data_IF_680195752135
#
_entry.id   IF_680195752135
#
_cell.length_a   1.000
_cell.length_b   1.000
_cell.length_c   1.000
_cell.angle_alpha   90.00
_cell.angle_beta   90.00
_cell.angle_gamma   90.00
#
_symmetry.space_group_name_H-M   'P 1'
#
loop_
_entity.id
_entity.type
_entity.pdbx_description
1 polymer ?
#
# COMPACT_ATOMS: atom_id res chain seq x y z
N UNK A 1 4.59 -21.09 -12.74
CA UNK A 1 5.19 -20.26 -11.59
C UNK A 1 3.92 -20.27 -10.60
N UNK A 2 4.80 -20.70 -9.19
CA UNK A 2 3.55 -20.38 -7.90
C UNK A 2 3.16 -19.12 -7.83
N UNK A 3 1.86 -18.75 -8.02
CA UNK A 3 1.29 -17.63 -7.56
C UNK A 3 1.98 -17.18 -6.27
N UNK A 4 2.85 -15.72 -5.43
CA UNK A 4 3.39 -15.41 -4.38
C UNK A 4 2.69 -14.44 -3.62
N UNK A 5 1.32 -14.19 -4.24
CA UNK A 5 0.70 -13.19 -4.19
C UNK A 5 -0.57 -13.29 -3.75
N UNK A 6 -1.64 -12.63 -3.03
CA UNK A 6 -2.84 -12.79 -3.09
C UNK A 6 -3.20 -10.60 -3.24
N UNK A 7 -4.03 -10.57 -4.55
CA UNK A 7 -4.07 -9.29 -4.35
C UNK A 7 -6.32 -9.49 -4.01
N UNK A 8 -6.25 -8.24 -3.14
CA UNK A 8 -7.29 -8.28 -2.35
C UNK A 8 -7.99 -7.40 -2.82
N UNK A 9 -8.71 -7.12 -3.49
CA UNK A 9 -9.82 -5.87 -3.82
C UNK A 9 -11.11 -6.30 -2.99
N UNK A 10 -11.40 -5.23 -2.09
CA UNK A 10 -12.36 -5.42 -1.14
C UNK A 10 -12.77 -4.72 -0.43
N UNK A 11 -12.64 -3.36 -0.40
CA UNK A 11 -13.24 -2.48 0.30
C UNK A 11 -12.87 -1.03 -0.32
N UNK A 12 -13.88 -1.16 -1.63
CA UNK A 12 -13.94 0.37 -1.59
C UNK A 12 -15.49 0.67 -1.80
N UNK A 13 -15.66 1.58 -0.69
CA UNK A 13 -16.96 2.28 -0.43
C UNK A 13 -17.08 3.42 -1.30
N UNK A 14 -16.08 3.99 -1.65
CA UNK A 14 -16.41 5.45 -2.66
C UNK A 14 -17.49 5.16 -4.23
N UNK A 15 -16.53 3.63 -4.65
CA UNK A 15 -17.27 3.56 -5.92
C UNK A 15 -18.70 2.84 -5.54
N UNK A 16 -19.05 1.67 -4.61
CA UNK A 16 -20.03 1.36 -3.76
C UNK A 16 -20.73 0.16 -5.09
N UNK A 17 -19.77 -0.44 -5.76
CA UNK A 17 -20.60 -1.25 -6.82
C UNK A 17 -21.08 -2.74 -6.61
N UNK A 18 -20.94 -2.60 -4.93
CA UNK A 18 -21.11 -4.09 -4.60
C UNK A 18 -21.43 -3.99 -2.83
N UNK A 19 -22.53 -4.32 -2.11
CA UNK A 19 -23.07 -4.22 -1.29
C UNK A 19 -22.16 -4.32 0.10
N UNK A 20 -21.71 -3.28 0.83
CA UNK A 20 -21.01 -3.26 1.48
C UNK A 20 -20.19 -4.62 2.49
N UNK A 21 -21.59 -5.30 3.22
CA UNK A 21 -21.26 -6.76 3.98
C UNK A 21 -21.27 -7.64 3.10
N UNK A 22 -21.03 -7.85 1.82
CA UNK A 22 -20.74 -8.80 0.90
C UNK A 22 -19.04 -8.47 0.59
N UNK A 23 -18.53 -7.32 0.18
CA UNK A 23 -17.42 -6.52 0.51
C UNK A 23 -16.64 -7.33 1.52
N UNK A 24 -17.14 -6.80 2.80
CA UNK A 24 -16.84 -7.62 4.18
C UNK A 24 -16.88 -8.95 4.22
N UNK A 25 -17.44 -9.84 3.65
CA UNK A 25 -17.56 -11.33 3.76
C UNK A 25 -16.66 -11.56 2.76
N UNK A 26 -16.40 -11.34 1.60
CA UNK A 26 -15.41 -11.72 0.36
C UNK A 26 -13.59 -11.21 1.11
N UNK A 27 -13.51 -10.38 1.50
CA UNK A 27 -12.37 -9.83 1.95
C UNK A 27 -11.97 -10.42 3.49
N UNK A 28 -13.17 -10.85 4.16
CA UNK A 28 -12.51 -12.03 5.32
C UNK A 28 -12.32 -13.89 4.77
N UNK A 29 -13.16 -13.69 3.58
CA UNK A 29 -12.53 -15.23 3.17
C UNK A 29 -11.51 -15.09 2.43
N UNK A 30 -10.72 -13.98 1.72
CA UNK A 30 -9.45 -14.03 1.38
C UNK A 30 -9.24 -13.59 2.06
N UNK A 31 -8.87 -13.19 3.02
CA UNK A 31 -7.58 -13.28 4.36
C UNK A 31 -7.73 -14.63 5.02
N UNK A 32 -8.90 -15.39 5.41
CA UNK A 32 -8.61 -16.49 5.48
C UNK A 32 -7.99 -17.62 4.89
N UNK A 33 -8.04 -17.42 3.41
CA UNK A 33 -7.33 -17.97 2.42
C UNK A 33 -5.64 -17.83 2.20
N UNK A 34 -6.05 -16.54 2.45
CA UNK A 34 -4.23 -16.35 2.38
C UNK A 34 -3.09 -16.61 3.83
N UNK A 35 -4.06 -16.74 4.74
CA UNK A 35 -3.30 -17.43 5.66
C UNK A 35 -3.33 -19.14 5.86
N UNK A 36 -3.97 -19.55 5.48
CA UNK A 36 -3.87 -21.12 5.26
C UNK A 36 -2.74 -21.90 3.86
N UNK A 37 -2.74 -20.35 3.02
CA UNK A 37 -1.73 -20.62 2.09
C UNK A 37 -0.56 -20.05 2.56
N UNK A 38 -0.11 -19.46 3.77
CA UNK A 38 0.76 -18.41 3.49
C UNK A 38 1.32 -17.83 2.86
N UNK A 39 0.38 -16.80 2.47
CA UNK A 39 0.85 -15.88 1.07
C UNK A 39 0.20 -14.50 1.38
N UNK A 40 1.61 -13.84 1.22
CA UNK A 40 1.53 -12.09 1.10
C UNK A 40 -0.29 -11.62 0.51
N UNK A 41 -0.73 -10.81 1.05
CA UNK A 41 -1.25 -9.63 0.49
C UNK A 41 -1.47 -8.41 0.16
N UNK A 42 -1.74 -7.83 -0.92
CA UNK A 42 -1.89 -6.53 -1.29
C UNK A 42 -3.16 -6.12 -1.25
N UNK A 43 -3.49 -5.23 0.01
CA UNK A 43 -4.48 -4.73 0.46
C UNK A 43 -5.31 -3.26 -0.03
N UNK A 44 -6.42 -3.21 -0.74
CA UNK A 44 -7.37 -2.05 -1.48
C UNK A 44 -7.75 -1.40 -0.25
N UNK A 45 -8.24 -0.14 0.17
CA UNK A 45 -8.47 0.17 1.15
C UNK A 45 -9.24 1.84 0.31
N UNK A 46 -10.32 1.97 0.17
CA UNK A 46 -10.99 3.10 0.06
C UNK A 46 -12.12 3.96 0.44
N UNK A 47 -12.25 4.68 1.44
CA UNK A 47 -13.24 4.89 2.10
C UNK A 47 -13.77 4.00 3.13
N UNK A 48 -13.30 2.79 3.41
CA UNK A 48 -13.12 1.45 3.98
C UNK A 48 -12.42 1.07 5.50
N UNK A 49 -11.81 2.50 5.64
CA UNK A 49 -10.76 2.25 6.70
C UNK A 49 -10.81 1.63 8.13
N UNK A 50 -12.19 1.64 8.76
CA UNK A 50 -12.55 1.07 9.68
C UNK A 50 -13.29 -0.74 9.66
N UNK A 51 -13.81 -0.81 8.64
CA UNK A 51 -13.56 -2.54 8.12
C UNK A 51 -12.92 -2.84 8.28
N UNK A 52 -11.84 -2.09 7.30
CA UNK A 52 -10.44 -2.79 6.84
C UNK A 52 -9.44 -3.08 8.31
N UNK A 53 -9.34 -1.72 8.86
CA UNK A 53 -8.42 -2.10 10.31
C UNK A 53 -9.30 -3.19 11.46
N UNK A 54 -10.52 -3.50 11.45
CA UNK A 54 -10.60 -4.32 12.04
C UNK A 54 -10.67 -6.19 11.42
N UNK A 55 -11.33 -5.84 10.82
CA UNK A 55 -10.38 -7.54 10.15
C UNK A 55 -8.93 -7.65 9.76
N UNK A 56 -8.35 -6.64 9.37
CA UNK A 56 -6.59 -6.72 9.49
C UNK A 56 -6.39 -6.93 11.33
N UNK A 57 -7.02 -6.15 12.02
CA UNK A 57 -6.57 -6.85 13.39
C UNK A 57 -7.09 -7.98 13.75
N UNK A 58 -7.90 -8.92 13.52
CA UNK A 58 -9.05 -9.70 13.98
C UNK A 58 -7.57 -11.22 13.07
N UNK A 59 -7.43 -11.03 11.69
CA UNK A 59 -6.30 -11.84 10.88
C UNK A 59 -5.25 -11.97 11.12
N UNK A 60 -4.74 -10.83 11.24
CA UNK A 60 -3.01 -10.25 11.10
C UNK A 60 -2.41 -10.97 10.23
N UNK A 61 -2.41 -10.44 8.61
CA UNK A 61 -2.33 -11.25 7.70
C UNK A 61 -0.08 -10.46 7.31
N UNK A 62 0.09 -11.15 6.71
CA UNK A 62 1.56 -10.87 6.26
C UNK A 62 1.00 -9.99 4.96
N UNK A 63 1.46 -8.81 4.38
CA UNK A 63 1.41 -7.61 3.55
C UNK A 63 1.27 -6.08 3.54
N UNK A 64 0.40 -5.42 2.48
CA UNK A 64 0.95 -4.55 2.29
C UNK A 64 -0.38 -3.44 2.56
N UNK A 65 -0.68 -2.57 2.91
CA UNK A 65 -2.21 -1.52 2.41
C UNK A 65 -1.63 -0.74 1.48
N UNK A 66 -1.73 -0.99 0.10
CA UNK A 66 -1.05 -0.21 -1.76
C UNK A 66 -2.46 0.91 -0.72
N UNK A 67 -1.34 2.00 -2.25
CA UNK A 67 -2.01 3.09 -1.77
C UNK A 67 -2.81 4.33 -0.92
N UNK A 68 -1.39 3.41 0.06
CA UNK A 68 -2.31 3.98 1.38
C UNK A 68 -2.62 5.26 1.51
N UNK A 69 -4.12 5.83 1.53
CA UNK A 69 -5.02 7.14 1.96
C UNK A 69 -5.87 7.45 3.40
N UNK A 70 -4.96 6.46 4.27
CA UNK A 70 -5.40 6.36 5.89
C UNK A 70 -4.67 7.73 6.49
N UNK A 71 -5.21 8.18 7.57
CA UNK A 71 -4.03 8.78 8.49
C UNK A 71 -3.14 8.35 9.07
N UNK A 72 -2.20 9.19 9.78
CA UNK A 72 -1.24 8.56 10.57
C UNK A 72 -0.99 7.68 11.34
N UNK A 73 -2.24 8.21 12.00
CA UNK A 73 -2.52 6.75 13.09
C UNK A 73 -2.68 5.77 12.95
N UNK A 74 -3.61 4.99 11.90
CA UNK A 74 -4.31 4.09 10.90
C UNK A 74 -2.74 3.69 10.51
N UNK A 75 -1.94 4.32 9.75
CA UNK A 75 -0.81 4.16 9.37
C UNK A 75 -0.05 3.16 10.89
N UNK A 76 0.40 3.75 11.97
CA UNK A 76 0.88 3.11 12.70
C UNK A 76 0.14 2.09 13.14
N UNK A 77 -1.10 1.75 13.12
CA UNK A 77 -1.75 0.69 13.87
C UNK A 77 -1.60 -0.09 12.62
N UNK A 78 -1.49 -0.06 11.26
CA UNK A 78 -1.42 -1.43 10.57
C UNK A 78 0.31 -1.60 10.27
N UNK A 79 1.06 -0.82 11.01
CA UNK A 79 2.86 -0.95 11.14
C UNK A 79 2.97 -2.28 12.47
N UNK A 80 2.10 -1.61 13.28
CA UNK A 80 2.16 -2.62 14.67
C UNK A 80 1.66 -4.15 14.27
N UNK A 81 0.82 -3.88 13.17
CA UNK A 81 0.54 -5.74 12.59
C UNK A 81 1.14 -6.18 12.09
N UNK A 82 2.57 -5.52 11.99
CA UNK A 82 3.99 -6.42 11.14
C UNK A 82 3.86 -6.10 9.63
N UNK A 83 2.61 -4.92 9.16
CA UNK A 83 2.80 -5.09 7.48
C UNK A 83 3.68 -3.79 7.20
N UNK A 84 2.95 -3.63 5.85
CA UNK A 84 3.78 -2.34 4.70
C UNK A 84 2.73 -1.59 4.81
N UNK A 85 3.37 -0.29 4.63
CA UNK A 85 2.90 0.65 3.64
C UNK A 85 3.08 1.13 2.40
N UNK A 86 2.35 0.69 1.29
CA UNK A 86 2.44 1.14 -0.03
C UNK A 86 2.31 2.93 -0.69
N UNK A 87 3.31 2.98 -0.85
CA UNK A 87 3.38 4.80 -1.21
C UNK A 87 3.63 5.04 -2.68
N UNK A 88 2.53 5.51 -3.46
CA UNK A 88 2.80 5.72 -5.00
C UNK A 88 2.61 7.23 -5.45
N UNK A 89 2.40 7.68 -6.64
CA UNK A 89 2.02 8.69 -7.41
C UNK A 89 1.12 9.95 -6.31
N UNK A 90 -0.07 9.77 -5.47
CA UNK A 90 -0.12 10.50 -4.55
C UNK A 90 0.76 11.19 -3.60
N UNK A 91 1.57 10.65 -3.05
CA UNK A 91 2.37 11.46 -2.46
C UNK A 91 2.69 12.51 -2.91
N UNK A 92 3.03 12.52 -4.44
CA UNK A 92 3.33 13.73 -5.26
C UNK A 92 2.43 14.82 -5.43
N UNK A 93 1.36 14.80 -5.01
CA UNK A 93 -0.10 15.60 -5.63
C UNK A 93 -0.05 16.98 -4.65
N UNK A 94 -0.73 18.27 -5.09
CA UNK A 94 -0.06 19.50 -4.52
C UNK A 94 -1.35 19.55 -3.06
N UNK A 95 -2.43 18.81 -3.07
CA UNK A 95 -3.17 18.69 -1.73
C UNK A 95 -2.38 17.44 -0.88
N UNK A 96 -1.07 16.60 -1.18
CA UNK A 96 -1.02 15.04 -0.69
C UNK A 96 -0.32 15.51 1.10
N UNK A 97 -1.18 15.93 1.77
CA UNK A 97 -1.15 16.11 3.28
C UNK A 97 -0.70 14.97 3.98
N UNK A 98 -2.10 14.07 3.71
CA UNK A 98 -1.97 13.06 4.63
C UNK A 98 -1.27 11.93 3.79
N UNK A 99 -0.47 12.08 2.51
CA UNK A 99 0.41 10.62 2.48
C UNK A 99 1.35 11.26 2.47
N UNK A 100 2.11 12.63 2.57
CA UNK A 100 3.41 13.25 2.65
C UNK A 100 3.19 12.79 4.72
N UNK A 101 2.70 13.06 5.27
CA UNK A 101 2.96 12.98 6.86
C UNK A 101 2.79 11.66 6.81
N UNK A 102 2.42 10.61 6.61
CA UNK A 102 2.34 9.05 6.69
C UNK A 102 3.94 9.08 6.00
N UNK A 103 4.41 9.00 5.54
CA UNK A 103 5.71 8.90 5.06
C UNK A 103 7.02 9.41 5.64
N UNK A 104 6.41 10.83 6.16
CA UNK A 104 7.56 11.20 7.38
C UNK A 104 7.63 9.76 8.54
N UNK A 105 6.53 9.56 8.84
CA UNK A 105 6.73 8.54 9.87
C UNK A 105 6.92 7.43 10.34
N UNK A 106 6.45 7.05 9.04
CA UNK A 106 6.92 5.66 8.51
C UNK A 106 8.33 4.87 8.50
N UNK A 107 8.56 4.28 9.29
CA UNK A 107 10.05 3.60 9.04
C UNK A 107 10.80 2.94 7.47
N UNK A 108 11.99 3.26 7.09
CA UNK A 108 11.93 2.79 5.45
C UNK A 108 11.84 1.25 5.48
N UNK A 109 11.93 0.87 6.67
CA UNK A 109 11.88 -0.86 6.69
C UNK A 109 10.55 -1.45 6.35
N UNK A 110 9.36 -0.19 6.07
CA UNK A 110 8.01 -0.69 6.18
C UNK A 110 7.33 0.39 4.99
N UNK A 111 8.12 0.86 4.05
CA UNK A 111 7.64 1.80 2.81
C UNK A 111 7.67 0.04 1.79
N UNK A 112 6.95 0.54 0.66
CA UNK A 112 7.13 -0.47 -0.69
C UNK A 112 6.81 0.90 -1.59
N UNK A 113 7.21 0.78 -2.31
CA UNK A 113 7.02 2.14 -3.91
C UNK A 113 6.48 1.52 -4.73
N UNK A 114 5.06 1.93 -5.13
CA UNK A 114 4.67 1.45 -6.03
C UNK A 114 3.92 2.75 -7.04
N UNK A 115 3.05 1.70 -7.87
CA UNK A 115 2.40 2.72 -8.91
C UNK A 115 1.16 1.94 -9.13
N UNK A 116 0.02 2.88 -9.11
CA UNK A 116 -1.46 2.40 -9.21
C UNK A 116 -1.94 2.71 -10.85
N UNK A 117 -0.93 2.15 -11.90
CA UNK A 117 -0.81 2.25 -13.12
C UNK A 117 -2.06 1.45 -14.14
N UNK A 118 -2.66 2.08 -14.82
CA UNK A 118 -2.43 2.61 -15.70
C UNK A 118 -3.11 4.20 -14.79
N UNK A 119 -3.31 4.63 -13.68
CA UNK A 119 -4.05 5.31 -12.88
C UNK A 119 -2.83 6.29 -12.08
N UNK A 120 -3.16 7.33 -11.66
CA UNK A 120 -2.66 8.20 -10.64
C UNK A 120 -1.40 8.61 -10.74
N UNK A 121 -1.02 9.05 -12.59
CA UNK A 121 0.14 9.52 -12.50
C UNK A 121 0.91 10.58 -11.64
N UNK A 122 1.94 10.50 -11.10
CA UNK A 122 2.81 11.59 -10.31
C UNK A 122 2.70 13.10 -11.02
N UNK A 123 3.25 13.92 -9.79
CA UNK A 123 3.41 14.81 -10.79
C UNK A 123 5.20 15.12 -10.92
N UNK A 124 5.32 15.80 -11.93
CA UNK A 124 4.92 16.67 -13.11
C UNK A 124 3.93 16.22 -14.34
N UNK A 125 3.47 14.81 -14.11
CA UNK A 125 3.06 14.13 -15.37
C UNK A 125 1.24 13.75 -14.82
N UNK A 126 0.60 14.59 -14.65
CA UNK A 126 -1.02 14.45 -14.05
C UNK A 126 -1.46 15.03 -15.46
N UNK A 127 -2.33 13.56 -15.17
CA UNK A 127 -3.30 13.80 -16.19
C UNK A 127 -3.02 12.67 -17.49
N UNK A 128 -1.41 12.45 -17.38
CA UNK A 128 -1.68 11.26 -18.32
C UNK A 128 -1.17 9.82 -18.04
N UNK A 129 -1.41 8.89 -18.42
CA UNK A 129 -1.53 7.88 -18.54
C UNK A 129 -0.37 7.13 -17.50
N UNK A 130 -0.63 6.46 -16.33
CA UNK A 130 0.66 5.94 -15.66
C UNK A 130 1.44 5.14 -15.81
N UNK A 131 2.71 4.92 -15.66
CA UNK A 131 3.12 3.46 -16.28
C UNK A 131 4.57 3.24 -15.33
N UNK A 132 4.84 2.12 -14.82
CA UNK A 132 5.86 1.51 -13.75
C UNK A 132 6.95 2.81 -13.55
N UNK A 133 7.98 2.87 -14.71
CA UNK A 133 8.96 4.26 -14.41
C UNK A 133 8.71 5.23 -13.95
N UNK A 134 7.56 5.65 -14.18
CA UNK A 134 6.87 6.90 -12.90
C UNK A 134 7.41 6.79 -11.73
N UNK A 135 7.01 5.57 -10.77
CA UNK A 135 7.56 5.20 -9.94
C UNK A 135 8.89 6.42 -9.39
N UNK A 136 9.80 6.30 -10.20
CA UNK A 136 11.03 7.11 -9.53
C UNK A 136 10.10 8.50 -9.02
N UNK A 137 9.47 9.63 -9.58
CA UNK A 137 9.09 10.24 -8.97
C UNK A 137 8.00 10.48 -7.55
N UNK A 138 7.59 9.24 -7.29
CA UNK A 138 7.37 8.91 -5.77
C UNK A 138 8.56 9.02 -5.15
N UNK A 139 9.43 8.26 -5.32
CA UNK A 139 10.80 7.75 -4.62
C UNK A 139 11.62 8.89 -4.38
N UNK A 140 11.59 10.17 -5.21
CA UNK A 140 12.07 10.94 -5.23
C UNK A 140 11.15 12.38 -4.12
N UNK A 141 10.16 12.31 -4.27
CA UNK A 141 9.29 13.06 -3.23
C UNK A 141 9.59 12.46 -1.75
N UNK A 142 9.18 10.93 -1.56
CA UNK A 142 9.09 10.58 -0.19
C UNK A 142 10.79 10.51 -0.02
N UNK A 143 11.80 10.47 -0.49
CA UNK A 143 13.20 10.57 0.19
C UNK A 143 13.28 12.16 0.56
N UNK A 144 12.81 13.25 -0.50
CA UNK A 144 12.93 14.51 0.08
C UNK A 144 12.20 14.66 1.61
N UNK A 145 11.04 14.11 1.58
CA UNK A 145 10.51 14.01 3.03
C UNK A 145 11.28 13.56 4.62
N UNK A 146 12.09 12.33 3.83
CA UNK A 146 12.53 11.85 4.62
C UNK A 146 13.89 12.46 5.00
N UNK A 147 14.33 13.32 4.37
CA UNK A 147 15.18 14.02 4.25
C UNK A 147 17.02 12.73 4.36
N UNK A 148 16.49 12.00 2.90
CA UNK A 148 17.52 11.04 2.76
C UNK A 148 17.70 10.67 0.86
N UNK A 149 18.83 10.22 1.09
CA UNK A 149 19.02 9.76 -0.68
C UNK A 149 18.11 8.74 -1.12
N UNK A 150 18.27 9.62 -2.50
CA UNK A 150 16.97 8.38 -2.85
C UNK A 150 17.15 6.80 -3.33
N UNK A 151 18.29 6.95 -3.39
CA UNK A 151 18.58 5.53 -3.96
C UNK A 151 18.64 4.60 -2.45
N UNK A 152 19.24 4.66 -1.29
CA UNK A 152 18.56 4.87 0.30
C UNK A 152 17.41 3.81 0.21
N UNK A 153 16.41 4.87 -0.36
CA UNK A 153 15.03 4.83 -0.39
C UNK A 153 14.72 3.23 -1.18
N UNK A 154 15.07 3.75 -2.52
CA UNK A 154 14.98 3.01 -2.95
C UNK A 154 15.67 1.37 -3.11
N UNK A 155 16.54 1.20 -2.41
CA UNK A 155 17.57 0.21 -2.23
C UNK A 155 16.77 -0.77 -0.73
N UNK A 156 16.25 0.13 0.44
CA UNK A 156 15.06 -0.44 1.41
C UNK A 156 14.06 -1.20 0.68
N UNK A 157 13.53 -0.50 0.15
CA UNK A 157 11.79 -0.26 -0.28
C UNK A 157 12.34 -2.07 -1.29
N UNK A 158 13.31 -2.23 -2.10
CA UNK A 158 13.67 -3.23 -3.32
C UNK A 158 13.83 -4.57 -2.01
N UNK A 159 14.17 -4.39 -0.95
CA UNK A 159 14.67 -4.95 0.13
C UNK A 159 13.30 -5.82 0.78
N UNK A 160 12.49 -4.57 1.11
CA UNK A 160 11.32 -4.80 2.12
C UNK A 160 10.55 -5.12 0.50
N UNK A 161 10.43 -5.45 -0.24
CA UNK A 161 9.46 -6.07 -1.70
C UNK A 161 10.10 -7.43 -1.35
N UNK A 162 11.59 -7.49 -1.57
CA UNK A 162 11.77 -9.38 -1.95
C UNK A 162 11.65 -9.77 -0.40
N UNK A 163 11.54 -9.14 0.84
CA UNK A 163 11.72 -9.69 2.01
C UNK A 163 9.63 -10.16 1.74
N UNK A 164 8.94 -9.35 1.73
CA UNK A 164 7.41 -9.76 1.68
C UNK A 164 7.42 -10.50 1.09
N UNK A 165 7.43 -10.88 0.13
CA UNK A 165 6.82 -11.60 -1.37
C UNK A 165 7.78 -12.87 -1.56
N UNK A 166 8.53 -13.20 -0.93
CA UNK A 166 9.62 -14.14 -1.04
C UNK A 166 10.71 -14.10 -2.46
N UNK A 167 10.66 -12.93 -3.30
CA UNK A 167 11.38 -13.01 -4.34
C UNK A 167 12.72 -12.55 -4.51
N UNK A 168 13.20 -13.02 -5.23
CA UNK A 168 15.08 -12.82 -5.46
C UNK A 168 15.22 -12.10 -6.85
N UNK A 169 15.64 -10.90 -7.32
CA UNK A 169 16.18 -10.75 -8.61
C UNK A 169 17.47 -10.56 -8.50
#
# INVERSE_FOLDING_TARGET
RRQRQMCIRDSDYHYDFSPRELQKEIFELQLKLSKELDLPVIIHDREAHEDTMTLLKKYRPKGVVHCFSGSVEMAQEVLKLGMYIGLGGAVTFKNAKKPVAVAAVTDISRILLETDCPYMAPVPLRGRRCSSDMIAYSAQTIASVKNMDVQTLVDAATENTKRLFGIEF
#
